data_IF_548232327072
#
_entry.id   IF_548232327072
#
_cell.length_a   1.000
_cell.length_b   1.000
_cell.length_c   1.000
_cell.angle_alpha   90.00
_cell.angle_beta   90.00
_cell.angle_gamma   90.00
#
_symmetry.space_group_name_H-M   'P 1'
#
loop_
_entity.id
_entity.type
_entity.pdbx_description
1 polymer ?
#
# COMPACT_ATOMS: atom_id res chain seq x y z
N UNK A 1 -6.97 -36.19 14.01
CA UNK A 1 -7.63 -35.20 13.33
C UNK A 1 -6.53 -34.44 13.10
N UNK A 2 -5.51 -34.48 11.86
CA UNK A 2 -4.49 -33.51 11.04
C UNK A 2 -4.89 -32.28 10.58
N UNK A 3 -4.70 -31.64 11.65
CA UNK A 3 -4.91 -30.12 11.38
C UNK A 3 -3.94 -29.41 10.14
N UNK A 4 -5.23 -29.43 8.86
CA UNK A 4 -4.10 -28.83 7.28
C UNK A 4 -3.32 -27.28 7.51
N UNK A 5 -1.95 -27.76 7.65
CA UNK A 5 -1.74 -26.63 7.66
C UNK A 5 -1.47 -25.53 6.41
N UNK A 6 -2.16 -24.44 6.55
CA UNK A 6 -2.33 -23.85 4.85
C UNK A 6 -1.32 -23.15 4.72
N UNK A 7 0.21 -24.10 4.13
CA UNK A 7 0.74 -23.49 3.24
C UNK A 7 0.81 -22.11 2.50
N UNK A 8 0.97 -20.81 3.43
CA UNK A 8 0.72 -19.74 2.72
C UNK A 8 2.08 -19.64 1.79
N UNK A 9 2.00 -19.63 0.89
CA UNK A 9 2.61 -19.56 -0.29
C UNK A 9 3.19 -18.13 -0.60
N UNK A 10 4.39 -17.94 -0.12
CA UNK A 10 5.53 -16.51 -0.36
C UNK A 10 5.76 -15.66 1.07
N UNK A 11 6.14 -14.33 1.39
CA UNK A 11 6.16 -13.85 2.75
C UNK A 11 6.51 -12.74 2.10
N UNK A 12 6.58 -11.72 3.04
CA UNK A 12 7.25 -10.13 3.18
C UNK A 12 8.58 -10.21 2.58
N UNK A 13 9.20 -11.12 2.53
CA UNK A 13 10.27 -11.05 1.30
C UNK A 13 10.79 -10.52 0.52
N UNK A 14 9.29 -11.83 -0.08
CA UNK A 14 8.93 -11.71 -1.46
C UNK A 14 8.34 -11.01 -2.31
N UNK A 15 8.10 -9.41 -1.77
CA UNK A 15 7.50 -8.38 -2.18
C UNK A 15 7.99 -7.67 -2.70
N UNK A 16 7.26 -7.15 -3.99
CA UNK A 16 8.17 -5.64 -4.66
C UNK A 16 8.53 -4.65 -4.19
N UNK A 17 9.40 -4.02 -4.58
CA UNK A 17 9.68 -2.71 -4.21
C UNK A 17 8.50 -2.04 -3.84
N UNK A 18 7.49 -1.25 -3.89
CA UNK A 18 6.50 -0.61 -3.66
C UNK A 18 5.80 -1.20 -2.23
N UNK A 19 5.43 -2.40 -2.63
CA UNK A 19 4.86 -3.08 -1.56
C UNK A 19 5.50 -3.20 -0.20
N UNK A 20 6.92 -3.66 -0.37
CA UNK A 20 7.85 -3.60 0.05
C UNK A 20 7.98 -2.58 1.27
N UNK A 21 8.23 -1.67 0.33
CA UNK A 21 8.74 -0.55 0.98
C UNK A 21 7.13 -0.03 2.06
N UNK A 22 6.48 0.03 1.57
CA UNK A 22 4.66 -0.08 2.36
C UNK A 22 4.29 -0.63 3.49
N UNK A 23 4.79 -2.38 3.25
CA UNK A 23 4.85 -3.14 4.17
C UNK A 23 5.61 -2.71 5.27
N UNK A 24 7.11 -2.22 4.90
CA UNK A 24 7.81 -2.22 6.02
C UNK A 24 7.79 -0.60 6.71
N UNK A 25 6.90 0.10 6.75
CA UNK A 25 6.40 1.49 7.05
C UNK A 25 5.08 1.23 7.90
N UNK A 26 4.42 0.22 7.20
CA UNK A 26 3.00 -0.05 8.19
C UNK A 26 2.83 -1.03 9.26
N UNK A 27 3.13 -2.00 8.85
CA UNK A 27 2.99 -3.55 9.19
C UNK A 27 4.27 -3.67 10.09
N UNK A 28 5.21 -3.86 9.63
CA UNK A 28 6.73 -4.21 10.33
C UNK A 28 6.81 -3.43 11.40
N UNK A 29 7.25 -4.14 12.31
CA UNK A 29 7.87 -3.78 13.80
C UNK A 29 9.25 -2.74 13.93
N UNK A 30 9.37 -1.72 14.33
CA UNK A 30 10.57 -0.93 14.29
C UNK A 30 10.43 0.04 14.53
N UNK A 31 11.50 1.15 15.08
CA UNK A 31 11.24 2.66 14.77
C UNK A 31 11.47 3.21 13.89
N UNK A 32 10.06 3.97 13.59
CA UNK A 32 9.91 4.80 12.22
C UNK A 32 10.41 6.42 12.52
N UNK A 33 11.95 6.48 11.44
CA UNK A 33 12.85 7.85 12.40
C UNK A 33 12.21 8.85 11.45
N UNK A 34 11.90 10.00 12.10
CA UNK A 34 10.92 11.34 11.37
C UNK A 34 11.69 11.68 9.96
N UNK A 35 12.94 10.94 9.65
CA UNK A 35 13.37 11.18 8.33
C UNK A 35 12.45 10.20 7.46
N UNK A 36 11.76 9.28 7.86
CA UNK A 36 10.82 8.49 6.75
C UNK A 36 9.54 8.76 6.90
N UNK A 37 9.26 9.45 7.90
CA UNK A 37 7.57 10.42 8.25
C UNK A 37 7.66 11.33 7.22
N UNK A 38 8.23 12.14 6.70
CA UNK A 38 8.62 13.70 6.38
C UNK A 38 9.39 13.01 4.35
N UNK A 39 9.53 11.87 3.99
CA UNK A 39 9.62 11.34 2.77
C UNK A 39 8.57 10.95 2.02
N UNK A 40 8.40 12.11 1.30
CA UNK A 40 6.98 12.48 -0.12
C UNK A 40 7.61 11.52 -1.50
N UNK A 41 6.31 10.64 -1.89
CA UNK A 41 6.24 10.36 -3.03
C UNK A 41 5.04 10.61 -3.76
N UNK A 42 4.71 9.93 -4.98
CA UNK A 42 3.38 10.13 -5.40
C UNK A 42 2.64 8.26 -5.30
N UNK A 43 1.47 8.25 -5.87
CA UNK A 43 0.73 6.91 -5.22
C UNK A 43 -0.39 6.56 -6.26
N UNK A 44 -0.79 5.37 -6.63
CA UNK A 44 -1.65 4.83 -7.44
C UNK A 44 -2.22 3.32 -6.75
N UNK A 45 -3.12 3.31 -6.66
CA UNK A 45 -3.53 1.69 -6.42
C UNK A 45 -3.46 0.97 -7.65
N UNK A 46 -2.83 -0.19 -7.79
CA UNK A 46 -2.12 -1.71 -8.57
C UNK A 46 -3.93 -1.87 -9.12
N UNK A 47 -5.08 -1.66 -9.07
CA UNK A 47 -6.01 -1.88 -9.61
C UNK A 47 -6.35 -0.87 -10.51
N UNK A 48 -6.52 0.29 -10.24
CA UNK A 48 -6.59 1.86 -11.02
C UNK A 48 -5.48 1.78 -12.05
N UNK A 49 -4.04 1.74 -11.66
CA UNK A 49 -3.28 1.31 -12.59
C UNK A 49 -3.23 0.24 -13.97
N UNK A 50 -3.58 -1.01 -13.49
CA UNK A 50 -3.78 -1.74 -14.45
C UNK A 50 -5.58 -1.54 -15.27
N UNK A 51 -6.20 -0.92 -14.93
CA UNK A 51 -7.26 -0.34 -15.80
C UNK A 51 -6.86 0.95 -16.22
N UNK A 52 -5.59 1.81 -16.19
CA UNK A 52 -5.16 2.61 -16.60
C UNK A 52 -4.70 1.82 -18.46
N UNK A 53 -3.71 1.42 -17.93
CA UNK A 53 -3.10 0.74 -18.42
C UNK A 53 -3.90 -0.28 -19.58
N UNK A 54 -4.75 -0.96 -19.50
CA UNK A 54 -5.79 -1.38 -20.46
C UNK A 54 -6.89 -0.10 -21.70
N UNK A 55 -7.46 0.91 -20.54
CA UNK A 55 -7.81 1.94 -21.28
C UNK A 55 -6.91 2.63 -22.39
N UNK A 56 -5.34 3.19 -21.89
CA UNK A 56 -4.39 2.93 -22.47
C UNK A 56 -4.16 2.57 -24.24
N UNK A 57 -4.41 1.61 -23.88
CA UNK A 57 -4.94 0.53 -25.14
C UNK A 57 -6.12 0.99 -26.04
N UNK A 58 -7.15 1.24 -25.76
CA UNK A 58 -8.26 1.49 -26.53
C UNK A 58 -8.70 2.55 -26.41
N UNK A 59 -8.48 3.97 -25.70
CA UNK A 59 -8.65 5.00 -26.49
C UNK A 59 -7.59 5.14 -27.04
N UNK A 60 -8.04 5.83 -28.47
CA UNK A 60 -7.70 6.66 -29.48
C UNK A 60 -6.55 7.97 -29.09
N UNK A 61 -7.46 8.53 -28.26
CA UNK A 61 -7.13 9.50 -27.70
C UNK A 61 -5.97 9.81 -26.84
N UNK A 62 -5.40 8.47 -26.56
CA UNK A 62 -4.49 8.10 -25.61
C UNK A 62 -2.92 8.39 -26.52
N UNK A 63 -3.15 8.31 -27.72
CA UNK A 63 -2.04 8.04 -28.71
C UNK A 63 -1.00 9.01 -29.11
N UNK A 64 -0.08 9.02 -28.76
CA UNK A 64 1.22 9.68 -29.14
C UNK A 64 1.62 10.63 -27.62
N UNK A 65 0.17 9.62 -26.67
CA UNK A 65 0.51 10.95 -25.36
C UNK A 65 1.32 10.14 -23.96
N UNK A 66 2.12 10.96 -23.56
CA UNK A 66 2.91 10.75 -22.45
C UNK A 66 2.33 11.03 -21.01
N UNK A 67 2.01 9.95 -20.36
CA UNK A 67 0.45 10.03 -19.00
C UNK A 67 1.10 9.08 -18.13
N UNK A 68 1.08 10.06 -17.00
CA UNK A 68 1.57 9.86 -15.99
C UNK A 68 -0.34 9.67 -15.12
N UNK A 69 -0.04 8.35 -14.41
CA UNK A 69 -1.60 8.17 -13.45
C UNK A 69 -1.03 8.38 -12.36
N UNK A 70 -1.61 9.32 -11.46
CA UNK A 70 -1.44 8.80 -9.86
C UNK A 70 -3.09 10.08 -9.07
N UNK A 71 -2.95 8.94 -8.60
CA UNK A 71 -3.98 9.33 -7.15
C UNK A 71 -3.97 10.28 -6.34
N UNK A 72 -2.66 10.74 -6.17
CA UNK A 72 -1.96 11.71 -5.34
C UNK A 72 -0.69 11.92 -4.84
N UNK A 73 -0.20 12.83 -4.09
CA UNK A 73 1.14 12.58 -3.62
C UNK A 73 0.82 12.36 -1.94
N UNK A 74 1.82 11.92 -1.11
CA UNK A 74 1.61 11.55 -0.20
C UNK A 74 2.93 11.71 0.57
N UNK A 75 2.69 12.11 2.31
CA UNK A 75 3.73 11.75 3.03
C UNK A 75 3.66 10.75 3.78
N UNK A 76 4.78 9.41 4.27
CA UNK A 76 4.42 8.44 4.92
C UNK A 76 3.71 8.48 5.99
N UNK A 77 3.55 9.74 7.07
CA UNK A 77 3.10 9.93 7.93
C UNK A 77 1.17 9.81 7.53
N UNK A 78 0.87 10.53 6.32
CA UNK A 78 -0.56 10.18 6.12
C UNK A 78 -0.78 8.92 5.80
N UNK A 79 -0.20 7.54 5.29
CA UNK A 79 -0.60 6.22 4.97
C UNK A 79 -0.13 5.91 6.69
N UNK A 80 0.54 6.30 7.66
CA UNK A 80 0.12 5.99 9.01
C UNK A 80 -1.25 6.35 9.66
N UNK A 81 -1.15 7.88 9.54
CA UNK A 81 -2.64 8.36 10.19
C UNK A 81 -4.20 7.43 9.47
N UNK A 82 -4.19 7.82 8.29
CA UNK A 82 -5.18 6.60 7.59
C UNK A 82 -5.56 5.52 7.98
N UNK A 83 -4.00 4.43 8.26
CA UNK A 83 -4.00 3.27 8.37
C UNK A 83 -5.01 3.17 9.84
N UNK A 84 -4.19 4.33 10.86
CA UNK A 84 -5.25 4.03 12.21
C UNK A 84 -6.47 4.47 12.21
N UNK A 85 -7.06 5.25 11.19
CA UNK A 85 -8.68 5.47 11.07
C UNK A 85 -9.52 4.80 10.33
N UNK A 86 -8.92 3.03 10.20
CA UNK A 86 -9.60 2.02 9.73
C UNK A 86 -9.89 1.33 10.68
N UNK A 87 -11.37 1.34 10.50
CA UNK A 87 -12.05 -0.02 11.69
C UNK A 87 -12.91 -0.67 10.80
N UNK A 88 -12.95 -1.41 11.41
CA UNK A 88 -12.14 -2.78 11.88
C UNK A 88 -10.80 -3.00 11.80
N UNK A 89 -9.79 -2.82 12.79
CA UNK A 89 -9.02 -3.32 11.85
C UNK A 89 -8.17 -4.58 11.11
N UNK A 90 -8.14 -4.52 10.32
CA UNK A 90 -7.78 -5.69 9.38
C UNK A 90 -7.14 -6.95 10.06
N UNK A 91 -5.86 -6.79 10.43
CA UNK A 91 -4.90 -7.57 11.26
C UNK A 91 -5.41 -7.92 12.44
N UNK A 92 -4.95 -9.48 12.90
CA UNK A 92 -5.44 -10.13 13.93
C UNK A 92 -4.34 -9.99 15.02
N UNK A 93 -4.60 -9.73 16.27
CA UNK A 93 -3.78 -9.30 17.06
C UNK A 93 -2.25 -8.37 16.85
N UNK A 94 -2.68 -7.33 15.66
CA UNK A 94 -1.37 -6.52 15.25
C UNK A 94 -2.04 -5.25 15.81
N UNK A 95 -1.52 -4.49 16.04
CA UNK A 95 -1.99 -2.85 16.85
C UNK A 95 -1.11 -1.84 15.55
N UNK A 96 -2.12 -1.23 14.91
CA UNK A 96 -1.55 -0.06 13.43
C UNK A 96 -0.50 0.88 14.47
N UNK A 97 0.78 0.77 13.63
CA UNK A 97 1.68 2.12 14.17
C UNK A 97 1.77 3.01 13.66
N UNK A 98 1.61 4.09 15.08
CA UNK A 98 1.35 5.53 15.58
C UNK A 98 2.43 6.10 14.54
N UNK A 99 2.05 7.31 13.75
CA UNK A 99 3.04 7.78 13.19
C UNK A 99 3.73 9.28 14.55
N UNK A 100 4.09 10.22 13.67
CA UNK A 100 4.24 11.26 15.03
C UNK A 100 3.64 12.51 14.72
N UNK A 101 2.33 13.00 15.76
CA UNK A 101 1.84 13.44 15.96
C UNK A 101 2.13 15.05 15.65
N UNK A 102 1.22 15.68 14.67
CA UNK A 102 1.44 17.46 14.27
C UNK A 102 2.93 17.51 13.44
N UNK A 103 3.08 16.64 12.61
CA UNK A 103 4.18 17.08 11.68
C UNK A 103 3.91 17.58 10.79
N UNK A 104 4.48 18.76 10.27
CA UNK A 104 4.28 18.69 9.22
C UNK A 104 4.16 18.32 7.82
N UNK A 105 3.51 18.51 7.16
CA UNK A 105 3.39 17.43 6.02
C UNK A 105 3.34 18.02 4.59
N UNK A 106 4.68 17.92 4.21
CA UNK A 106 5.29 18.89 2.25
C UNK A 106 5.09 17.82 2.06
N UNK A 107 4.73 17.88 0.58
CA UNK A 107 4.32 17.02 -0.63
C UNK A 107 5.47 17.64 -1.41
N UNK A 108 6.64 16.76 -1.41
CA UNK A 108 7.36 17.61 -2.31
C UNK A 108 7.96 17.15 -3.52
N UNK A 109 7.17 15.95 -4.11
CA UNK A 109 7.06 14.69 -5.11
C UNK A 109 5.25 15.28 -5.54
N UNK A 110 5.04 15.99 -6.72
CA UNK A 110 4.50 15.90 -7.22
C UNK A 110 3.79 15.95 -8.68
N UNK A 111 3.10 15.39 -9.52
CA UNK A 111 2.94 15.45 -11.09
C UNK A 111 2.29 16.06 -11.49
N UNK A 112 1.95 16.30 -12.83
CA UNK A 112 1.24 16.63 -13.53
C UNK A 112 0.68 15.79 -14.51
N UNK A 113 -0.66 15.68 -13.89
CA UNK A 113 -1.77 14.58 -14.26
C UNK A 113 -3.07 15.02 -15.71
N UNK A 114 -3.09 15.66 -15.62
CA UNK A 114 -4.02 16.50 -16.50
C UNK A 114 -4.01 15.67 -17.83
N UNK A 115 -3.48 14.63 -18.74
CA UNK A 115 -4.40 13.99 -19.41
C UNK A 115 -4.90 12.21 -18.69
N UNK A 116 -4.99 12.66 -16.96
CA UNK A 116 -5.47 11.16 -16.61
C UNK A 116 -6.79 11.55 -16.73
N UNK A 117 -7.86 12.87 -17.15
CA UNK A 117 -8.97 12.74 -17.34
C UNK A 117 -9.41 12.09 -18.88
N UNK A 118 -8.37 11.78 -19.82
CA UNK A 118 -9.14 11.21 -21.13
C UNK A 118 -9.24 10.03 -20.81
N UNK A 119 -8.85 9.13 -19.07
CA UNK A 119 -9.39 7.69 -19.22
C UNK A 119 -10.61 7.99 -18.01
N UNK A 120 -11.31 9.23 -17.27
CA UNK A 120 -11.96 9.15 -16.57
C UNK A 120 -12.22 7.88 -15.23
N UNK A 121 -11.13 7.69 -14.93
CA UNK A 121 -10.86 7.15 -13.97
C UNK A 121 -11.14 7.42 -12.23
N UNK A 122 -12.50 7.01 -11.97
CA UNK A 122 -12.19 7.14 -10.08
C UNK A 122 -11.27 6.54 -9.28
N UNK A 123 -9.65 7.10 -9.24
CA UNK A 123 -9.06 6.24 -8.21
C UNK A 123 -9.78 6.28 -6.63
N UNK A 124 -8.97 5.08 -6.44
CA UNK A 124 -9.50 4.23 -4.87
C UNK A 124 -8.70 5.63 -4.13
N UNK A 125 -9.28 5.91 -2.73
CA UNK A 125 -8.36 6.61 -1.89
C UNK A 125 -7.17 5.57 -0.52
N UNK A 126 -6.71 5.90 -0.19
CA UNK A 126 -5.97 5.51 0.52
C UNK A 126 -6.42 4.79 1.48
N UNK A 127 -7.56 4.99 1.75
CA UNK A 127 -8.49 4.32 2.89
C UNK A 127 -9.14 2.92 2.33
N UNK A 128 -9.06 3.31 0.74
CA UNK A 128 -9.82 2.10 0.24
C UNK A 128 -8.38 1.04 0.13
N UNK A 129 -7.61 1.60 -0.38
CA UNK A 129 -6.38 0.67 -0.78
C UNK A 129 -5.45 0.34 0.50
N UNK A 130 -5.57 1.04 1.82
CA UNK A 130 -5.00 0.46 2.33
C UNK A 130 -5.63 -0.65 3.21
N UNK A 131 -6.68 -0.84 3.32
CA UNK A 131 -7.63 -1.58 3.64
C UNK A 131 -7.71 -2.82 2.87
N UNK A 132 -7.55 -2.41 1.44
CA UNK A 132 -7.46 -4.12 0.73
C UNK A 132 -5.87 -4.46 0.80
N UNK A 133 -5.30 -3.86 1.03
CA UNK A 133 -3.29 -4.67 1.68
C UNK A 133 -3.98 -4.75 2.43
N UNK A 134 -3.99 -4.76 3.30
CA UNK A 134 -3.89 -5.19 4.73
C UNK A 134 -5.05 -6.34 5.39
N UNK A 135 -5.97 -6.65 4.54
CA UNK A 135 -7.15 -7.78 4.49
C UNK A 135 -6.31 -8.94 3.49
N UNK A 136 -5.69 -8.42 2.12
CA UNK A 136 -4.63 -9.65 1.44
C UNK A 136 -3.81 -10.09 2.43
N UNK A 137 -2.85 -9.03 3.41
CA UNK A 137 -1.83 -9.75 4.70
C UNK A 137 -2.77 -10.44 5.34
N UNK A 138 -3.83 -10.41 6.04
CA UNK A 138 -4.58 -10.80 7.05
C UNK A 138 -5.38 -12.41 6.37
N UNK A 139 -5.82 -12.16 5.16
CA UNK A 139 -5.82 -13.64 4.54
C UNK A 139 -4.18 -14.67 4.18
N UNK A 140 -3.16 -14.18 3.97
CA UNK A 140 -2.08 -14.70 3.85
C UNK A 140 -1.15 -14.74 4.98
N UNK A 141 -1.42 -14.82 6.16
CA UNK A 141 -0.67 -14.36 7.19
C UNK A 141 0.95 -14.04 7.78
N UNK A 142 0.62 -12.53 7.06
CA UNK A 142 1.83 -11.88 6.44
C UNK A 142 2.21 -11.03 7.53
N UNK A 143 1.47 -10.88 8.82
CA UNK A 143 1.27 -9.82 9.98
C UNK A 143 2.32 -10.07 10.75
N UNK A 144 2.21 -11.22 11.28
CA UNK A 144 3.33 -12.15 12.23
C UNK A 144 4.87 -12.35 11.71
N UNK A 145 5.01 -12.16 10.41
CA UNK A 145 6.41 -12.55 9.68
C UNK A 145 7.41 -11.84 10.23
N UNK A 146 8.69 -12.19 10.64
CA UNK A 146 9.71 -11.46 10.69
C UNK A 146 10.26 -11.36 9.11
N UNK A 147 10.50 -10.12 8.69
CA UNK A 147 10.96 -9.83 7.43
C UNK A 147 12.07 -10.62 7.11
N UNK A 148 12.95 -11.48 7.94
CA UNK A 148 13.87 -12.66 7.63
C UNK A 148 13.40 -14.11 7.39
N UNK A 149 11.81 -14.26 7.10
CA UNK A 149 11.63 -15.45 7.54
C UNK A 149 10.71 -15.65 5.48
N UNK A 150 11.09 -16.83 5.20
CA UNK A 150 10.85 -17.14 3.39
C UNK A 150 9.11 -17.61 3.56
N UNK A 151 9.16 -18.47 5.23
CA UNK A 151 7.61 -19.22 5.24
C UNK A 151 6.99 -18.23 6.57
N UNK A 152 5.76 -18.04 6.11
CA UNK A 152 5.07 -17.66 7.76
C UNK A 152 4.27 -19.19 8.09
N UNK A 153 4.85 -19.88 9.03
CA UNK A 153 4.09 -20.45 9.77
C UNK A 153 2.83 -20.37 10.08
N UNK A 154 1.77 -20.12 9.93
CA UNK A 154 0.74 -19.78 11.21
C UNK A 154 0.53 -20.59 12.10
N UNK A 155 0.55 -20.09 13.27
CA UNK A 155 -0.26 -20.25 14.28
C UNK A 155 -1.71 -19.79 14.26
N UNK A 156 -2.72 -20.85 14.34
CA UNK A 156 -4.17 -20.75 14.78
C UNK A 156 -4.40 -20.41 16.35
N UNK A 157 -5.01 -19.23 16.46
CA UNK A 157 -5.54 -19.18 17.54
C UNK A 157 -6.54 -19.88 17.32
#
# INVERSE_FOLDING_TARGET
MSRLFRRFNGGPAELNTSLKSWYNVIVADGPKSQELSYTSNAWVDVRDAALAHVLALQKEAAGGERIVFSAGSFVWQEWLDIVNTIQPYPLPNHSPTKGIPGLEKSHRIQYDTAKEKIFGIKFKTMGETSRGTLEDFAQKGWWWCSMNTTSCLGASA
#
